data_IF_935943802351
#
_entry.id   IF_935943802351
#
_cell.length_a   1.000
_cell.length_b   1.000
_cell.length_c   1.000
_cell.angle_alpha   90.00
_cell.angle_beta   90.00
_cell.angle_gamma   90.00
#
_symmetry.space_group_name_H-M   'P 1'
#
loop_
_entity.id
_entity.type
_entity.pdbx_description
1 polymer ?
#
# COMPACT_ATOMS: atom_id res chain seq x y z
N UNK A 1 -5.01 8.24 -12.34
CA UNK A 1 -3.56 7.91 -12.81
C UNK A 1 -2.91 7.05 -11.78
N UNK A 2 -2.54 5.98 -12.13
CA UNK A 2 -2.28 5.64 -11.24
C UNK A 2 -0.40 6.05 -10.92
N UNK A 3 -0.32 6.02 -9.43
CA UNK A 3 1.56 6.16 -9.39
C UNK A 3 1.89 5.03 -8.76
N UNK A 4 2.32 3.93 -9.00
CA UNK A 4 3.09 3.05 -8.78
C UNK A 4 4.59 3.10 -9.12
N UNK A 5 5.23 2.54 -8.25
CA UNK A 5 6.55 2.48 -8.42
C UNK A 5 7.30 1.11 -8.52
N UNK A 6 8.25 1.13 -8.55
CA UNK A 6 9.14 -0.20 -8.86
C UNK A 6 10.56 -0.08 -7.45
N UNK A 7 10.12 -0.85 -7.11
CA UNK A 7 11.14 -1.05 -5.66
C UNK A 7 11.30 -2.35 -4.70
N UNK A 8 12.92 -2.53 -5.36
CA UNK A 8 13.36 -3.70 -4.78
C UNK A 8 12.67 -4.99 -5.19
N UNK A 9 12.67 -4.91 -6.64
CA UNK A 9 12.02 -6.28 -7.46
C UNK A 9 10.23 -6.71 -6.82
N UNK A 10 10.04 -4.94 -6.68
CA UNK A 10 8.24 -5.15 -6.45
C UNK A 10 7.69 -3.76 -6.89
N UNK A 11 6.55 -3.57 -7.37
CA UNK A 11 6.03 -3.20 -7.87
C UNK A 11 4.78 -2.73 -6.56
N UNK A 12 4.91 -1.43 -6.53
CA UNK A 12 4.05 -0.83 -5.22
C UNK A 12 2.87 0.21 -5.67
N UNK A 13 1.56 0.26 -5.72
CA UNK A 13 0.55 0.67 -6.23
C UNK A 13 -0.03 1.04 -4.97
N UNK A 14 -0.66 2.59 -4.83
CA UNK A 14 -1.36 2.93 -4.03
C UNK A 14 -2.80 2.63 -4.61
N UNK A 15 -3.44 2.11 -3.70
CA UNK A 15 -4.78 1.78 -3.79
C UNK A 15 -6.21 2.38 -2.86
N UNK A 16 -5.54 3.26 -2.62
CA UNK A 16 -6.15 4.69 -1.78
C UNK A 16 -7.41 5.04 -1.90
N UNK A 17 -8.66 5.27 -1.45
CA UNK A 17 -9.93 5.66 -1.65
C UNK A 17 -10.27 6.44 -0.35
N UNK A 18 -11.75 7.43 -1.06
CA UNK A 18 -12.30 7.99 -0.08
C UNK A 18 -13.08 7.29 1.00
N UNK A 19 -13.30 7.32 2.07
CA UNK A 19 -13.86 6.53 2.60
C UNK A 19 -14.78 8.42 3.81
N UNK A 20 -16.13 7.64 4.13
CA UNK A 20 -16.48 8.46 4.63
C UNK A 20 -16.91 8.54 6.17
N UNK A 21 -16.89 6.86 6.77
CA UNK A 21 -16.67 7.15 8.27
C UNK A 21 -15.49 6.38 8.76
N UNK A 22 -14.60 6.61 9.24
CA UNK A 22 -14.00 7.79 9.39
C UNK A 22 -13.42 8.49 7.60
N UNK A 23 -13.79 9.66 7.87
CA UNK A 23 -13.73 10.36 6.75
C UNK A 23 -12.30 10.58 6.30
N UNK A 24 -11.87 10.20 5.02
CA UNK A 24 -10.80 10.49 4.70
C UNK A 24 -10.16 9.50 3.86
N UNK A 25 -8.93 9.68 3.14
CA UNK A 25 -8.41 9.19 2.62
C UNK A 25 -7.66 7.51 2.88
N UNK A 26 -7.84 6.67 2.53
CA UNK A 26 -7.28 5.43 3.26
C UNK A 26 -6.12 4.81 2.95
N UNK A 27 -5.05 4.51 3.71
CA UNK A 27 -4.13 3.52 3.73
C UNK A 27 -4.03 2.31 2.92
N UNK A 28 -3.98 2.26 1.73
CA UNK A 28 -4.12 0.82 1.04
C UNK A 28 -3.14 0.75 -0.17
N UNK A 29 -2.40 -0.52 -0.35
CA UNK A 29 -1.50 -0.68 -1.17
C UNK A 29 -1.29 -2.31 -1.63
N UNK A 30 -0.95 -2.17 -2.83
CA UNK A 30 -0.51 -3.25 -3.51
C UNK A 30 0.50 -3.53 -3.83
N UNK A 31 0.79 -4.94 -3.95
CA UNK A 31 2.19 -5.13 -3.57
C UNK A 31 2.37 -6.41 -4.55
N UNK A 32 3.10 -6.03 -5.65
CA UNK A 32 3.35 -7.39 -6.74
C UNK A 32 4.80 -7.68 -6.96
N UNK A 33 5.02 -8.91 -7.23
CA UNK A 33 6.44 -8.48 -7.30
C UNK A 33 6.60 -8.66 -9.17
N UNK A 34 7.79 -7.81 -9.37
CA UNK A 34 7.85 -7.57 -10.57
C UNK A 34 8.48 -8.72 -11.36
N UNK A 35 7.86 -8.40 -12.60
CA UNK A 35 7.65 -9.46 -13.78
C UNK A 35 6.85 -10.80 -13.36
N UNK A 36 5.94 -11.03 -12.29
CA UNK A 36 5.40 -11.85 -12.32
C UNK A 36 3.64 -11.07 -12.07
N UNK A 37 2.58 -12.32 -12.16
CA UNK A 37 1.67 -11.92 -12.07
C UNK A 37 1.03 -12.93 -10.80
N UNK A 38 1.73 -13.56 -10.03
CA UNK A 38 1.46 -14.15 -8.81
C UNK A 38 2.04 -13.49 -7.85
N UNK A 39 2.09 -13.89 -6.70
CA UNK A 39 1.97 -13.46 -5.24
C UNK A 39 1.98 -11.78 -4.62
N UNK A 40 0.60 -11.07 -5.62
CA UNK A 40 0.16 -10.22 -5.36
C UNK A 40 -0.28 -9.92 -3.58
N UNK A 41 0.08 -9.02 -2.85
CA UNK A 41 -0.19 -8.71 -1.40
C UNK A 41 -0.67 -7.26 -1.56
N UNK A 42 -1.92 -7.52 -0.87
CA UNK A 42 -2.82 -6.11 -0.30
C UNK A 42 -2.39 -5.76 1.40
N UNK A 43 -1.97 -5.03 1.69
CA UNK A 43 -1.47 -4.20 2.31
C UNK A 43 -2.85 -3.08 3.04
N UNK A 44 -2.96 -2.93 4.27
CA UNK A 44 -3.58 -1.58 4.46
C UNK A 44 -3.50 -1.50 5.81
N UNK A 45 -3.85 -0.23 6.34
CA UNK A 45 -3.58 -0.07 7.39
C UNK A 45 -5.22 0.80 8.01
N UNK A 46 -5.76 1.34 9.11
CA UNK A 46 -6.04 1.95 9.46
C UNK A 46 -6.24 3.58 9.87
N UNK A 47 -5.19 4.13 9.12
CA UNK A 47 -5.03 5.43 9.13
C UNK A 47 -6.11 6.46 8.13
N UNK A 48 -5.92 7.67 8.04
CA UNK A 48 -6.96 8.43 6.98
C UNK A 48 -6.30 9.41 6.97
N UNK A 49 -5.76 10.03 5.45
CA UNK A 49 -5.07 11.37 5.00
C UNK A 49 -6.34 12.16 4.78
N UNK A 50 -6.50 13.79 4.75
CA UNK A 50 -7.37 14.30 4.47
C UNK A 50 -7.40 14.83 2.71
N UNK A 51 -6.26 14.12 2.44
CA UNK A 51 -6.01 13.98 0.53
C UNK A 51 -5.37 13.24 -0.17
N UNK A 52 -6.06 13.41 -1.08
CA UNK A 52 -5.62 12.12 -1.67
C UNK A 52 -4.04 12.11 -2.37
N UNK A 53 -3.72 13.25 -2.02
CA UNK A 53 -1.72 13.38 -2.17
C UNK A 53 -1.34 12.77 -1.05
N UNK A 54 -1.95 13.16 0.03
CA UNK A 54 -1.14 12.86 1.20
C UNK A 54 -1.33 11.05 1.21
N UNK A 55 -2.89 10.43 0.91
CA UNK A 55 -2.89 9.28 0.92
C UNK A 55 -1.39 8.96 -0.26
N UNK A 56 -1.62 8.97 -1.11
CA UNK A 56 -0.99 8.51 -2.11
C UNK A 56 0.72 8.08 -0.90
N UNK A 57 1.34 9.51 -1.14
CA UNK A 57 2.63 9.47 -0.59
C UNK A 57 2.72 8.40 0.75
N UNK A 58 1.91 8.42 1.48
CA UNK A 58 2.27 7.60 2.70
C UNK A 58 1.87 6.32 2.30
N UNK A 59 0.92 5.75 1.26
CA UNK A 59 0.77 4.52 0.75
C UNK A 59 2.32 4.16 0.09
N UNK A 60 2.96 4.49 -0.41
CA UNK A 60 4.36 4.49 -1.34
C UNK A 60 5.17 4.19 -0.40
N UNK A 61 5.01 4.80 0.85
CA UNK A 61 5.85 4.65 2.16
C UNK A 61 5.86 3.71 2.52
N UNK A 62 4.67 3.31 3.29
CA UNK A 62 4.10 2.37 3.38
C UNK A 62 4.35 0.68 2.88
N UNK A 63 4.12 0.43 1.71
CA UNK A 63 4.76 -0.13 0.51
C UNK A 63 6.14 -0.52 0.83
N UNK A 64 6.80 0.49 0.90
CA UNK A 64 8.32 0.36 0.57
C UNK A 64 8.84 -0.30 1.98
N UNK A 65 8.12 0.21 3.23
CA UNK A 65 8.66 -0.25 4.18
C UNK A 65 8.11 -1.81 4.57
N UNK A 66 7.14 -1.88 4.01
CA UNK A 66 6.53 -3.64 4.13
C UNK A 66 7.55 -4.63 3.38
N UNK A 67 7.97 -4.56 1.88
CA UNK A 67 8.85 -4.69 1.33
C UNK A 67 10.14 -5.36 1.76
N UNK A 68 10.68 -3.98 2.38
CA UNK A 68 11.81 -4.04 3.31
C UNK A 68 11.72 -4.84 4.68
N UNK A 69 10.71 -5.35 4.69
CA UNK A 69 10.54 -5.94 6.24
C UNK A 69 10.67 -5.35 7.19
N UNK A 70 10.52 -4.09 7.11
CA UNK A 70 10.13 -2.79 8.93
C UNK A 70 8.95 -3.05 9.60
N UNK A 71 7.95 -3.21 8.07
CA UNK A 71 6.20 -3.59 8.55
C UNK A 71 5.74 -5.20 8.26
N UNK A 72 5.06 -5.46 9.20
CA UNK A 72 4.57 -6.86 9.10
C UNK A 72 2.98 -6.35 9.05
N UNK A 73 2.22 -6.57 8.25
CA UNK A 73 0.72 -6.44 8.17
C UNK A 73 0.22 -7.77 8.41
N UNK A 74 -1.01 -6.61 9.14
CA UNK A 74 -1.72 -7.63 10.40
C UNK A 74 -2.29 -8.69 9.91
N UNK A 75 -2.63 -8.65 8.57
CA UNK A 75 -3.71 -10.06 7.96
C UNK A 75 -2.66 -10.83 7.13
N UNK A 76 -1.28 -10.66 7.29
CA UNK A 76 -0.28 -11.19 6.97
C UNK A 76 -0.53 -13.08 7.41
N UNK A 77 -0.84 -14.16 6.86
CA UNK A 77 -0.87 -15.11 7.60
C UNK A 77 0.63 -15.57 8.05
N UNK A 78 0.69 -16.00 8.94
CA UNK A 78 2.04 -16.71 9.61
C UNK A 78 1.79 -17.62 9.45
N UNK A 79 2.60 -18.10 8.95
CA UNK A 79 2.85 -19.00 8.76
C UNK A 79 3.26 -20.54 9.20
#
# INVERSE_FOLDING_TARGET
MSASVEYNGFVIEPTTRLKQEPYGWTLDVRITPAGRRTGVRRCRAPNRYATEEAAVANCLRFGRKIVDGELTPRNEARP
#
